data_IF_856085380135
#
_entry.id   IF_856085380135
#
_cell.length_a   1.000
_cell.length_b   1.000
_cell.length_c   1.000
_cell.angle_alpha   90.00
_cell.angle_beta   90.00
_cell.angle_gamma   90.00
#
_symmetry.space_group_name_H-M   'P 1'
#
loop_
_entity.id
_entity.type
_entity.pdbx_description
1 polymer ?
#
# COMPACT_ATOMS: atom_id res chain seq x y z
N UNK A 1 7.21 17.62 20.54
CA UNK A 1 7.02 19.59 20.69
C UNK A 1 7.81 19.90 19.81
N UNK A 2 6.88 21.54 19.55
CA UNK A 2 7.93 22.64 18.81
C UNK A 2 8.83 22.55 19.38
N UNK A 3 10.25 23.48 18.71
CA UNK A 3 11.42 23.86 19.59
C UNK A 3 11.29 24.97 19.91
N UNK A 4 11.80 25.45 20.94
CA UNK A 4 11.50 27.56 21.19
C UNK A 4 12.38 27.91 20.28
N UNK A 5 11.58 29.88 20.46
CA UNK A 5 12.65 30.44 19.16
C UNK A 5 14.14 30.53 19.82
N UNK A 6 14.55 30.20 20.86
CA UNK A 6 15.95 30.33 21.83
C UNK A 6 16.80 28.91 21.33
N UNK A 7 15.88 27.64 21.26
CA UNK A 7 16.28 26.60 20.99
C UNK A 7 17.12 26.36 19.77
N UNK A 8 16.17 27.05 18.56
CA UNK A 8 16.48 26.84 17.39
C UNK A 8 17.57 28.03 17.00
N UNK A 9 17.42 29.26 17.48
CA UNK A 9 18.90 30.16 17.10
C UNK A 9 19.96 29.12 17.59
N UNK A 10 19.82 28.82 18.66
CA UNK A 10 20.92 28.01 19.23
C UNK A 10 21.41 27.19 18.63
N UNK A 11 20.69 26.50 17.95
CA UNK A 11 21.24 25.52 16.63
C UNK A 11 21.84 26.24 15.37
N UNK A 12 22.53 27.32 15.33
CA UNK A 12 22.34 27.86 14.26
C UNK A 12 21.53 28.52 13.25
N UNK A 13 20.46 28.39 13.27
CA UNK A 13 19.47 28.62 12.46
C UNK A 13 19.32 30.15 12.74
N UNK A 14 18.91 31.16 11.38
CA UNK A 14 18.58 32.09 11.33
C UNK A 14 17.16 32.53 10.78
N UNK A 15 16.27 33.81 10.85
CA UNK A 15 15.53 33.96 10.45
C UNK A 15 15.53 34.07 9.01
N UNK A 16 14.46 33.82 8.25
CA UNK A 16 14.39 34.39 6.81
C UNK A 16 14.13 35.63 6.71
N UNK A 17 15.38 36.15 5.65
CA UNK A 17 14.81 38.17 5.71
C UNK A 17 13.57 38.20 4.80
N UNK A 18 12.87 39.14 5.34
CA UNK A 18 11.55 39.85 4.85
C UNK A 18 11.64 39.75 2.60
N UNK A 19 13.09 40.06 2.33
CA UNK A 19 13.37 40.22 0.78
C UNK A 19 13.31 38.54 0.38
N UNK A 20 13.67 37.66 1.32
CA UNK A 20 14.27 36.63 0.64
C UNK A 20 13.37 35.23 0.47
N UNK A 21 13.36 34.78 -0.60
CA UNK A 21 11.95 34.19 -1.13
C UNK A 21 12.64 32.35 -1.53
N UNK A 22 13.15 31.71 -0.62
CA UNK A 22 13.55 29.84 -0.73
C UNK A 22 12.14 29.43 -1.48
N UNK A 23 12.73 29.18 -2.64
CA UNK A 23 12.06 28.49 -3.52
C UNK A 23 12.89 26.95 -3.90
N UNK A 24 11.78 25.84 -3.60
CA UNK A 24 11.86 24.59 -3.51
C UNK A 24 11.00 23.34 -4.46
N UNK A 25 11.73 22.82 -5.27
CA UNK A 25 11.07 21.41 -5.14
C UNK A 25 10.45 20.12 -4.63
N UNK A 26 9.94 19.46 -3.96
CA UNK A 26 9.94 18.68 -3.07
C UNK A 26 9.43 17.37 -3.35
N UNK A 27 10.44 16.57 -3.12
CA UNK A 27 10.25 14.85 -3.47
C UNK A 27 10.10 14.04 -2.31
N UNK A 28 10.30 12.79 -2.41
CA UNK A 28 9.68 11.90 -1.43
C UNK A 28 9.99 10.54 -1.38
N UNK A 29 10.23 9.82 -0.63
CA UNK A 29 10.70 8.27 -0.72
C UNK A 29 10.23 7.27 0.52
N UNK A 30 9.64 6.22 -0.18
CA UNK A 30 9.10 5.71 0.76
C UNK A 30 9.90 4.29 0.41
N UNK A 31 10.27 3.74 1.88
CA UNK A 31 11.35 2.72 1.91
C UNK A 31 10.90 1.59 2.59
N UNK A 32 10.79 0.73 1.90
CA UNK A 32 10.55 -1.14 2.03
C UNK A 32 11.08 -1.91 2.28
N UNK A 33 11.13 -2.95 3.26
CA UNK A 33 11.85 -4.57 3.09
C UNK A 33 10.60 -4.98 2.65
N UNK A 34 10.84 -5.82 1.82
CA UNK A 34 10.19 -6.83 1.27
C UNK A 34 10.14 -8.10 1.37
N UNK A 35 9.40 -8.78 2.31
CA UNK A 35 9.27 -10.13 3.19
C UNK A 35 9.25 -11.17 2.56
N UNK A 36 9.38 -12.59 2.88
CA UNK A 36 8.58 -13.56 2.06
C UNK A 36 9.47 -13.80 0.39
N UNK A 37 10.28 -13.03 -0.10
CA UNK A 37 10.65 -13.32 -1.17
C UNK A 37 12.18 -12.54 -0.89
N UNK A 38 13.03 -13.24 -1.89
CA UNK A 38 14.82 -13.17 -2.07
C UNK A 38 14.73 -12.66 -3.72
N UNK A 39 15.15 -12.31 -4.15
CA UNK A 39 15.39 -11.82 -5.32
C UNK A 39 16.73 -12.38 -5.80
N UNK A 40 17.22 -13.72 -6.75
CA UNK A 40 18.53 -13.79 -7.02
C UNK A 40 18.94 -12.74 -8.50
N UNK A 41 19.93 -12.59 -7.83
CA UNK A 41 20.59 -12.21 -9.14
C UNK A 41 20.02 -10.97 -9.71
N UNK A 42 19.58 -10.03 -8.97
CA UNK A 42 18.58 -9.11 -9.71
C UNK A 42 19.32 -7.83 -9.15
N UNK A 43 20.16 -7.21 -10.55
CA UNK A 43 20.86 -5.79 -10.54
C UNK A 43 19.49 -5.01 -9.98
N UNK A 44 19.39 -3.93 -9.23
CA UNK A 44 18.12 -3.35 -9.18
C UNK A 44 17.20 -3.24 -10.53
N UNK A 45 15.80 -3.84 -10.56
CA UNK A 45 15.15 -3.26 -11.36
C UNK A 45 13.96 -2.16 -11.38
N UNK A 46 14.25 -1.43 -12.41
CA UNK A 46 13.93 0.47 -12.25
C UNK A 46 12.42 0.50 -13.17
N UNK A 47 11.67 0.81 -12.60
CA UNK A 47 10.42 1.45 -13.43
C UNK A 47 10.03 2.55 -12.63
N UNK A 48 10.61 3.13 -14.02
CA UNK A 48 10.58 5.18 -14.10
C UNK A 48 9.28 5.63 -14.51
N UNK A 49 9.29 6.74 -14.28
CA UNK A 49 8.18 7.73 -14.63
C UNK A 49 6.87 7.09 -15.08
N UNK A 50 6.36 6.02 -14.12
CA UNK A 50 4.76 5.72 -13.92
C UNK A 50 3.84 6.87 -13.47
N UNK A 51 3.05 6.96 -14.49
CA UNK A 51 1.57 7.46 -13.87
C UNK A 51 0.37 7.01 -14.07
N UNK A 52 -0.07 7.87 -12.63
CA UNK A 52 -1.74 7.38 -12.58
C UNK A 52 -2.70 8.58 -11.89
N UNK A 53 -3.46 8.68 -12.40
CA UNK A 53 -4.75 9.57 -11.99
C UNK A 53 -3.72 11.23 -12.35
N UNK A 54 -3.01 11.37 -13.21
CA UNK A 54 -2.05 12.48 -13.32
C UNK A 54 -0.86 12.77 -12.32
N UNK A 55 -0.75 11.51 -11.57
CA UNK A 55 0.40 11.52 -10.63
C UNK A 55 1.46 10.98 -11.16
N UNK A 56 2.71 11.48 -11.31
CA UNK A 56 3.90 10.58 -11.36
C UNK A 56 4.63 10.27 -10.00
N UNK A 57 5.29 9.18 -9.91
CA UNK A 57 5.58 8.24 -9.58
C UNK A 57 7.03 7.05 -10.35
N UNK A 58 8.09 6.91 -9.66
CA UNK A 58 9.02 6.28 -9.74
C UNK A 58 9.47 5.13 -8.90
N UNK A 59 9.05 3.85 -9.04
CA UNK A 59 9.48 2.88 -8.02
C UNK A 59 10.87 1.79 -8.63
N UNK A 60 11.41 1.15 -7.70
CA UNK A 60 12.18 0.18 -7.79
C UNK A 60 12.44 -1.17 -7.05
N UNK A 61 12.63 -2.31 -7.45
CA UNK A 61 13.26 -3.25 -6.57
C UNK A 61 14.68 -3.52 -6.74
N UNK A 62 15.32 -4.21 -5.74
CA UNK A 62 16.78 -4.48 -5.64
C UNK A 62 17.13 -5.60 -4.02
N UNK A 63 18.27 -5.65 -4.38
CA UNK A 63 18.85 -6.27 -2.88
C UNK A 63 19.89 -5.52 -2.38
N UNK A 64 20.13 -4.35 -2.71
CA UNK A 64 20.91 -3.32 -2.51
C UNK A 64 20.03 -1.91 -2.35
N UNK A 65 20.31 -1.58 -1.14
CA UNK A 65 18.64 -0.31 -0.85
C UNK A 65 20.04 1.28 -1.96
N UNK A 66 20.94 1.22 -1.87
CA UNK A 66 22.05 2.29 -2.60
C UNK A 66 21.81 2.14 -3.87
N UNK A 67 21.81 1.01 -4.45
CA UNK A 67 22.12 0.56 -6.02
C UNK A 67 20.49 1.24 -6.72
N UNK A 68 19.24 0.65 -5.77
CA UNK A 68 17.60 1.14 -6.07
C UNK A 68 17.73 2.96 -5.63
N UNK A 69 18.28 3.63 -4.55
CA UNK A 69 18.22 4.69 -4.08
C UNK A 69 19.47 5.17 -5.29
N UNK A 70 20.37 5.14 -5.93
CA UNK A 70 21.19 5.90 -7.22
C UNK A 70 20.18 5.48 -8.18
N UNK A 71 19.58 4.93 -8.68
CA UNK A 71 18.69 4.43 -9.88
C UNK A 71 17.49 5.62 -9.86
N UNK A 72 16.76 5.55 -8.42
CA UNK A 72 15.87 6.48 -8.74
C UNK A 72 16.08 7.82 -8.07
N UNK A 73 17.05 8.11 -7.20
CA UNK A 73 17.22 9.26 -7.00
C UNK A 73 18.86 9.88 -6.73
N UNK A 74 19.21 9.40 -7.42
CA UNK A 74 20.29 9.70 -8.55
C UNK A 74 21.83 9.98 -6.94
N UNK A 75 21.91 9.22 -6.03
CA UNK A 75 22.70 8.98 -4.54
C UNK A 75 22.28 7.65 -4.15
N UNK A 76 23.91 7.88 -3.05
CA UNK A 76 23.65 6.27 -2.19
C UNK A 76 22.40 6.60 -0.98
N UNK A 77 22.14 5.76 -0.71
CA UNK A 77 20.52 6.03 1.00
C UNK A 77 21.28 6.58 1.92
N UNK A 78 22.65 5.52 2.08
CA UNK A 78 23.30 5.26 3.40
C UNK A 78 25.06 5.32 2.78
N UNK A 79 25.59 5.76 3.78
CA UNK A 79 27.12 5.21 4.36
C UNK A 79 27.54 3.99 3.81
N UNK A 80 27.00 3.30 4.87
CA UNK A 80 27.13 1.52 4.89
C UNK A 80 26.01 0.68 5.06
N UNK A 81 25.63 0.50 4.24
CA UNK A 81 24.39 -0.63 3.71
C UNK A 81 24.34 -1.98 5.09
N UNK A 82 25.63 -2.37 5.51
CA UNK A 82 25.60 -3.62 6.40
C UNK A 82 25.29 -2.93 7.48
N UNK A 83 25.83 -2.09 8.17
CA UNK A 83 25.50 -1.05 9.60
C UNK A 83 23.61 -0.52 9.67
N UNK A 84 23.73 0.30 8.36
CA UNK A 84 22.26 0.30 8.36
C UNK A 84 21.14 -1.18 8.24
N UNK A 85 21.15 -1.78 7.60
CA UNK A 85 20.30 -3.42 7.81
C UNK A 85 20.11 -3.63 9.12
N UNK A 86 21.42 -3.56 9.95
CA UNK A 86 21.62 -4.48 11.02
C UNK A 86 20.85 -3.76 12.33
N UNK A 87 20.84 -2.39 12.00
CA UNK A 87 20.48 -1.23 12.89
C UNK A 87 18.69 -1.21 12.90
N UNK A 88 18.20 -1.42 11.50
CA UNK A 88 17.01 -1.24 11.15
C UNK A 88 16.00 -2.42 10.87
N UNK A 89 17.19 -3.75 11.66
CA UNK A 89 16.74 -5.44 11.40
C UNK A 89 15.74 -5.73 9.82
N UNK A 90 16.73 -5.48 9.24
CA UNK A 90 15.83 -5.58 7.38
C UNK A 90 17.03 -6.64 6.99
N UNK A 91 16.34 -7.27 5.87
CA UNK A 91 17.15 -7.93 5.33
C UNK A 91 16.63 -7.79 3.63
N UNK A 92 17.69 -8.05 2.73
CA UNK A 92 16.88 -8.01 1.41
C UNK A 92 15.84 -9.09 1.39
N UNK A 93 14.68 -8.68 0.34
CA UNK A 93 14.92 -7.62 -0.84
C UNK A 93 13.94 -6.04 -0.38
N UNK A 94 14.39 -5.11 -1.44
CA UNK A 94 14.17 -3.67 -1.18
C UNK A 94 13.41 -3.20 -2.04
N UNK A 95 12.55 -2.17 -1.52
CA UNK A 95 11.65 -1.56 -2.80
C UNK A 95 11.44 -0.25 -2.21
N UNK A 96 11.62 0.76 -2.88
CA UNK A 96 11.47 2.19 -2.79
C UNK A 96 10.58 2.54 -3.77
N UNK A 97 9.71 3.44 -3.39
CA UNK A 97 8.64 4.36 -4.01
C UNK A 97 9.40 5.93 -3.94
N UNK A 98 9.28 6.45 -5.03
CA UNK A 98 9.63 7.89 -4.98
C UNK A 98 8.66 8.61 -5.80
N UNK A 99 8.41 9.65 -5.41
CA UNK A 99 7.36 10.74 -5.66
C UNK A 99 8.08 12.16 -6.01
N UNK A 100 7.61 12.69 -6.76
CA UNK A 100 7.62 14.01 -6.92
C UNK A 100 6.80 15.52 -7.33
N UNK A 101 7.03 16.24 -7.10
CA UNK A 101 5.99 17.35 -7.18
C UNK A 101 6.36 18.23 -8.08
N UNK A 102 5.62 18.64 -9.12
CA UNK A 102 6.12 19.41 -10.17
C UNK A 102 6.17 20.91 -10.18
N UNK A 103 5.21 21.60 -9.14
CA UNK A 103 5.06 22.51 -8.69
C UNK A 103 6.07 22.90 -7.55
N UNK A 104 6.74 24.18 -7.34
CA UNK A 104 7.89 24.95 -6.68
C UNK A 104 6.53 25.20 -5.81
N UNK A 105 7.18 24.99 -4.45
CA UNK A 105 6.86 25.74 -3.00
C UNK A 105 8.01 26.71 -2.46
N UNK A 106 7.43 28.02 -1.97
CA UNK A 106 7.69 29.23 -1.84
C UNK A 106 7.76 29.23 -0.14
N UNK A 107 8.96 29.33 0.85
CA UNK A 107 9.27 29.85 1.63
C UNK A 107 9.75 31.33 1.99
N UNK A 108 8.92 32.29 2.57
CA UNK A 108 9.79 33.44 2.38
C UNK A 108 9.52 34.01 4.71
N UNK A 109 8.85 33.20 5.24
CA UNK A 109 8.99 33.20 6.50
C UNK A 109 9.19 32.12 7.54
N UNK A 110 10.00 32.18 8.40
CA UNK A 110 10.33 30.62 8.93
C UNK A 110 11.73 31.23 9.03
N UNK A 111 12.31 30.09 9.89
CA UNK A 111 14.49 29.87 10.20
C UNK A 111 14.88 29.04 9.05
N UNK A 112 16.12 29.31 8.85
CA UNK A 112 16.66 28.77 7.58
C UNK A 112 18.39 28.39 8.51
N UNK A 113 19.30 27.65 7.92
CA UNK A 113 20.34 27.67 7.83
C UNK A 113 21.11 26.61 6.37
N UNK A 114 21.92 27.56 5.95
CA UNK A 114 23.33 26.98 4.88
C UNK A 114 24.32 26.57 5.64
N UNK A 115 24.74 25.20 5.10
CA UNK A 115 25.63 24.58 5.39
C UNK A 115 26.61 24.51 4.11
N UNK A 116 27.55 23.89 3.81
CA UNK A 116 28.30 24.27 2.70
C UNK A 116 27.65 23.52 0.98
N UNK A 117 26.99 22.21 1.62
CA UNK A 117 26.65 21.92 0.71
C UNK A 117 25.02 21.48 0.68
N UNK A 118 24.10 21.85 1.86
CA UNK A 118 22.84 21.29 2.45
C UNK A 118 22.43 23.00 3.22
N UNK A 119 20.85 23.01 2.78
CA UNK A 119 19.68 24.14 3.07
C UNK A 119 19.25 23.20 4.12
N UNK A 120 19.34 23.93 4.91
CA UNK A 120 17.87 23.49 6.40
C UNK A 120 16.94 24.68 6.39
N UNK A 121 15.84 24.03 6.51
CA UNK A 121 14.89 24.97 6.94
C UNK A 121 13.92 24.17 8.10
N UNK A 122 13.61 25.15 9.33
CA UNK A 122 12.48 24.72 10.04
C UNK A 122 11.09 25.30 9.76
N UNK A 123 10.31 24.51 9.67
CA UNK A 123 8.76 24.70 9.96
C UNK A 123 8.68 25.74 8.24
N UNK A 124 8.62 25.95 7.10
CA UNK A 124 9.02 26.77 5.86
C UNK A 124 8.11 26.38 5.27
N UNK A 125 7.67 24.61 5.44
CA UNK A 125 6.93 23.90 3.88
C UNK A 125 5.76 23.17 4.61
N UNK A 126 5.28 23.40 5.41
CA UNK A 126 3.73 22.58 5.83
C UNK A 126 3.40 21.91 4.76
N UNK A 127 2.86 23.13 3.67
CA UNK A 127 1.68 22.62 2.56
C UNK A 127 2.57 22.22 1.73
N UNK A 128 3.97 21.71 1.41
CA UNK A 128 4.20 21.11 0.62
C UNK A 128 4.62 19.59 0.99
N UNK A 129 4.66 19.39 2.39
CA UNK A 129 4.45 18.13 2.86
C UNK A 129 3.27 17.32 3.11
N UNK A 130 2.51 18.53 3.13
CA UNK A 130 0.97 17.91 2.90
C UNK A 130 0.89 17.45 1.60
N UNK A 131 1.11 18.21 0.53
CA UNK A 131 0.56 17.72 -0.68
C UNK A 131 1.92 16.40 -1.18
N UNK A 132 3.01 16.33 -0.91
CA UNK A 132 3.28 15.11 -0.91
C UNK A 132 2.80 13.90 -0.37
N UNK A 133 2.07 13.99 1.22
CA UNK A 133 1.71 12.94 1.94
C UNK A 133 0.04 12.45 1.23
N UNK A 134 -0.69 13.66 0.81
CA UNK A 134 -1.57 13.64 0.01
C UNK A 134 -1.73 12.36 -1.05
N UNK A 135 -0.62 12.83 -1.92
CA UNK A 135 0.37 12.21 -3.43
C UNK A 135 0.34 10.85 -2.78
N UNK A 136 1.19 10.82 -1.72
CA UNK A 136 1.56 8.91 -1.63
C UNK A 136 0.55 8.76 -0.95
N UNK A 137 -0.87 9.15 -0.18
CA UNK A 137 -1.73 8.45 0.29
C UNK A 137 -2.91 8.18 -0.98
N UNK A 138 -2.85 8.94 -2.00
CA UNK A 138 -3.38 8.37 -2.98
C UNK A 138 -2.90 6.81 -4.27
N UNK A 139 -1.24 6.80 -3.76
CA UNK A 139 -0.69 6.14 -4.82
C UNK A 139 -0.38 4.73 -3.82
N UNK A 140 0.12 5.01 -2.97
CA UNK A 140 1.11 3.86 -2.12
C UNK A 140 0.14 2.48 -1.74
N UNK A 141 -1.40 2.63 -0.40
CA UNK A 141 -1.88 1.97 -0.58
C UNK A 141 -2.59 1.22 -1.90
N UNK A 142 -2.95 1.44 -2.90
CA UNK A 142 -3.22 0.92 -3.86
C UNK A 142 -2.23 0.18 -5.11
N UNK A 143 -0.99 0.73 -4.86
CA UNK A 143 -0.02 -0.19 -5.51
C UNK A 143 0.83 -1.16 -4.80
N UNK A 144 0.47 -1.13 -3.23
CA UNK A 144 0.72 -2.16 -2.22
C UNK A 144 -0.11 -3.02 -2.25
N UNK A 145 -1.12 -2.60 -2.00
CA UNK A 145 -1.67 -3.94 -2.08
C UNK A 145 -2.10 -4.77 -4.05
N UNK A 146 -1.81 -3.85 -4.30
CA UNK A 146 -1.68 -4.81 -6.26
C UNK A 146 -0.57 -5.77 -5.90
N UNK A 147 0.53 -5.20 -5.77
CA UNK A 147 2.01 -5.69 -5.44
C UNK A 147 1.74 -7.09 -4.19
N UNK A 148 1.42 -6.87 -3.04
CA UNK A 148 1.16 -7.77 -2.43
C UNK A 148 0.28 -9.08 -3.09
N UNK A 149 -0.95 -8.86 -4.07
CA UNK A 149 -2.02 -9.95 -4.36
C UNK A 149 -0.96 -10.57 -5.36
N UNK A 150 -0.90 -9.68 -6.59
CA UNK A 150 0.24 -10.49 -7.67
C UNK A 150 1.62 -11.10 -7.22
N UNK A 151 2.05 -10.70 -6.45
CA UNK A 151 2.91 -11.47 -5.78
C UNK A 151 3.01 -12.85 -4.75
N UNK A 152 2.13 -12.78 -4.15
CA UNK A 152 1.54 -13.37 -3.59
C UNK A 152 1.22 -14.69 -3.58
N UNK A 153 0.75 -14.90 -5.45
CA UNK A 153 0.74 -15.74 -5.88
C UNK A 153 1.83 -16.58 -6.29
N UNK A 154 2.78 -16.14 -5.90
CA UNK A 154 4.79 -16.60 -5.89
C UNK A 154 4.47 -17.53 -4.72
N UNK A 155 4.55 -16.36 -3.34
CA UNK A 155 4.84 -16.91 -2.08
C UNK A 155 3.60 -16.47 -1.06
N UNK A 156 3.01 -16.97 -0.80
CA UNK A 156 1.56 -16.52 0.55
C UNK A 156 2.20 -15.60 1.12
N UNK A 157 3.24 -15.42 2.18
CA UNK A 157 3.41 -14.80 2.98
C UNK A 157 4.58 -13.69 2.65
N UNK A 158 4.02 -12.51 1.39
CA UNK A 158 4.41 -11.49 0.92
C UNK A 158 4.07 -10.15 1.71
N UNK A 159 5.65 -9.65 2.20
CA UNK A 159 4.95 -8.16 3.55
C UNK A 159 5.60 -7.55 2.83
N UNK A 160 5.20 -6.13 2.70
CA UNK A 160 6.16 -4.90 2.31
C UNK A 160 5.89 -4.00 3.77
N UNK A 161 6.92 -4.38 4.66
CA UNK A 161 7.73 -3.35 5.22
C UNK A 161 8.10 -2.31 5.20
N UNK A 162 6.89 -1.07 5.80
CA UNK A 162 7.59 0.40 5.54
C UNK A 162 8.35 0.40 6.90
N UNK A 163 10.04 1.01 6.11
CA UNK A 163 11.80 1.07 7.06
C UNK A 163 11.51 2.09 7.22
N UNK A 164 11.71 3.46 6.65
CA UNK A 164 11.30 4.91 6.32
C UNK A 164 10.74 5.53 4.89
N UNK A 165 10.81 7.18 5.30
CA UNK A 165 10.00 7.90 4.86
C UNK A 165 11.24 8.95 4.67
N UNK A 166 11.90 9.38 3.70
CA UNK A 166 12.68 10.37 3.26
C UNK A 166 11.96 11.53 2.67
N UNK A 167 12.40 12.91 3.10
CA UNK A 167 11.71 14.35 2.09
C UNK A 167 12.67 14.69 2.58
N UNK A 168 12.84 15.04 0.99
CA UNK A 168 13.85 16.18 0.78
C UNK A 168 13.21 17.11 -0.64
N UNK A 169 13.87 18.42 -0.78
CA UNK A 169 13.68 19.42 -1.87
C UNK A 169 14.86 19.53 -2.15
N UNK A 170 14.56 20.38 -3.65
CA UNK A 170 16.00 20.28 -4.41
C UNK A 170 15.66 22.18 -4.95
N UNK A 171 16.16 23.01 -4.50
CA UNK A 171 16.21 24.38 -4.89
C UNK A 171 16.54 24.93 -6.29
N UNK A 172 16.26 25.64 -6.95
CA UNK A 172 16.98 25.79 -8.54
C UNK A 172 18.06 25.96 -8.95
N UNK A 173 18.85 26.15 -7.62
CA UNK A 173 20.19 26.05 -7.57
C UNK A 173 20.32 24.16 -7.34
N UNK A 174 19.95 23.45 -7.48
CA UNK A 174 20.10 22.55 -7.00
C UNK A 174 20.74 21.66 -5.87
N UNK A 175 20.46 23.05 -4.68
CA UNK A 175 21.23 22.63 -3.71
C UNK A 175 20.05 21.94 -2.69
N UNK A 176 20.36 20.71 -1.88
CA UNK A 176 19.65 19.71 -1.13
C UNK A 176 18.75 20.26 0.07
N UNK A 177 17.45 20.35 0.43
CA UNK A 177 17.17 21.29 1.31
C UNK A 177 16.25 20.42 2.51
N UNK A 178 16.77 19.80 3.46
CA UNK A 178 16.20 19.04 4.63
C UNK A 178 15.53 19.71 5.63
N UNK A 179 14.47 18.89 5.62
CA UNK A 179 13.40 19.23 6.62
C UNK A 179 12.90 18.02 7.67
N UNK A 180 13.70 18.10 9.16
CA UNK A 180 13.79 16.38 9.67
C UNK A 180 12.72 16.69 10.49
N UNK A 181 12.43 15.32 10.41
CA UNK A 181 12.10 14.07 11.23
C UNK A 181 11.71 12.80 11.41
N UNK A 182 12.58 12.07 12.65
CA UNK A 182 12.76 10.92 11.61
C UNK A 182 11.95 9.75 12.77
N UNK A 183 11.52 8.57 12.75
CA UNK A 183 10.96 7.72 13.69
C UNK A 183 11.44 5.76 12.84
N UNK A 184 11.74 4.73 14.15
CA UNK A 184 12.20 3.63 13.86
C UNK A 184 11.16 2.57 14.69
N UNK A 185 11.04 1.33 14.50
CA UNK A 185 10.01 -0.07 14.00
C UNK A 185 10.83 -0.93 13.45
N UNK A 186 10.73 -2.15 14.22
CA UNK A 186 10.84 -3.69 14.31
C UNK A 186 10.57 -4.76 14.30
N UNK A 187 10.33 -5.87 13.51
CA UNK A 187 9.68 -7.06 12.96
C UNK A 187 10.91 -7.77 12.29
N UNK A 188 10.25 -9.36 12.80
CA UNK A 188 11.49 -10.33 12.30
C UNK A 188 10.74 -11.04 10.85
N UNK A 189 10.94 -11.88 10.07
CA UNK A 189 10.65 -12.04 8.53
C UNK A 189 11.44 -13.06 8.25
N UNK A 190 10.61 -14.39 7.73
CA UNK A 190 11.14 -15.22 6.34
C UNK A 190 11.16 -15.25 4.82
N UNK A 191 12.10 -15.45 4.17
CA UNK A 191 12.16 -15.68 2.66
C UNK A 191 13.10 -16.71 1.80
N UNK A 192 11.69 -16.65 0.57
CA UNK A 192 11.64 -17.80 -0.31
C UNK A 192 12.80 -17.04 -1.30
N UNK A 193 13.78 -17.89 -2.26
CA UNK A 193 14.42 -17.46 -3.77
C UNK A 193 13.67 -17.48 -4.69
N UNK A 194 13.29 -16.12 -5.52
CA UNK A 194 12.02 -16.08 -6.59
C UNK A 194 13.87 -15.49 -7.41
N UNK A 195 13.10 -15.82 -8.82
CA UNK A 195 13.53 -15.38 -10.32
C UNK A 195 13.25 -14.19 -10.86
N UNK A 196 14.25 -13.58 -11.51
CA UNK A 196 13.69 -12.19 -12.01
C UNK A 196 12.96 -12.04 -13.10
N UNK A 197 12.78 -12.69 -13.86
CA UNK A 197 11.56 -12.61 -14.97
C UNK A 197 10.33 -12.67 -14.20
N UNK A 198 10.42 -13.57 -13.16
CA UNK A 198 8.59 -13.68 -12.51
C UNK A 198 8.02 -12.73 -12.03
N UNK A 199 9.37 -11.59 -11.63
CA UNK A 199 8.26 -10.64 -10.53
C UNK A 199 8.09 -9.68 -11.61
N UNK A 200 9.10 -9.44 -12.83
CA UNK A 200 8.55 -8.20 -13.87
C UNK A 200 7.18 -8.59 -13.98
N UNK A 201 7.23 -10.00 -15.05
CA UNK A 201 5.77 -10.50 -15.12
C UNK A 201 4.37 -9.87 -13.92
N UNK A 202 4.57 -10.21 -12.69
CA UNK A 202 3.98 -9.40 -11.70
C UNK A 202 3.60 -8.29 -11.30
N UNK A 203 4.61 -7.59 -11.76
CA UNK A 203 5.00 -6.31 -11.49
C UNK A 203 3.89 -5.36 -12.51
N UNK A 204 4.05 -6.13 -13.99
CA UNK A 204 3.40 -5.51 -15.06
C UNK A 204 1.63 -5.60 -14.32
N UNK A 205 1.64 -7.44 -13.98
CA UNK A 205 0.04 -7.38 -13.47
C UNK A 205 -0.62 -6.85 -12.33
N UNK A 206 0.49 -6.36 -11.55
CA UNK A 206 0.44 -5.34 -10.18
C UNK A 206 -0.06 -4.01 -10.93
N UNK A 207 0.57 -3.83 -12.02
CA UNK A 207 0.22 -2.34 -12.22
C UNK A 207 -1.16 -1.69 -13.42
N UNK A 208 -1.48 -3.01 -14.04
CA UNK A 208 -2.99 -3.17 -14.76
C UNK A 208 -3.63 -3.03 -13.28
N UNK A 209 -3.69 -3.89 -12.52
CA UNK A 209 -4.25 -3.95 -11.38
C UNK A 209 -5.03 -2.83 -10.76
N UNK A 210 -3.41 -2.46 -10.21
CA UNK A 210 -3.62 -0.96 -9.68
C UNK A 210 -4.34 0.46 -10.37
N UNK A 211 -4.55 0.26 -11.57
CA UNK A 211 -5.15 1.18 -12.25
C UNK A 211 -7.16 0.77 -11.68
N UNK A 212 -7.50 0.10 -11.53
CA UNK A 212 -8.83 -0.87 -11.43
C UNK A 212 -9.09 -0.91 -10.45
N UNK A 213 -8.34 -0.72 -8.88
CA UNK A 213 -8.11 -1.31 -8.00
C UNK A 213 -9.15 -0.57 -7.26
N UNK A 214 -10.31 -0.39 -6.17
CA UNK A 214 -10.95 0.39 -5.63
C UNK A 214 -10.44 1.56 -4.60
N UNK A 215 -10.38 2.48 -4.71
CA UNK A 215 -9.31 3.37 -3.68
C UNK A 215 -9.78 2.81 -2.63
N UNK A 216 -10.79 3.20 -1.66
CA UNK A 216 -11.04 2.17 -0.34
C UNK A 216 -10.91 1.09 0.08
N UNK A 217 -11.16 0.50 -0.54
CA UNK A 217 -10.94 -0.88 -1.06
C UNK A 217 -9.24 -1.47 -0.41
N UNK A 218 -8.33 -0.85 -1.36
CA UNK A 218 -7.00 -1.06 -1.35
C UNK A 218 -6.62 -0.14 0.24
N UNK A 219 -7.12 1.00 0.39
CA UNK A 219 -6.54 1.73 1.37
C UNK A 219 -6.89 0.53 2.95
N UNK A 220 -7.98 0.34 2.80
CA UNK A 220 -8.16 -0.31 4.06
C UNK A 220 -7.45 -2.10 3.89
N UNK A 221 -7.50 -2.70 3.08
CA UNK A 221 -6.53 -3.66 2.98
C UNK A 221 -4.94 -3.04 3.41
N UNK A 222 -4.52 -2.15 2.47
CA UNK A 222 -3.24 -1.36 3.04
C UNK A 222 -2.76 -1.50 4.48
N UNK A 223 -3.78 -0.53 4.98
CA UNK A 223 -3.90 -0.59 6.38
C UNK A 223 -4.00 -2.05 7.59
N UNK A 224 -4.88 -2.77 6.57
CA UNK A 224 -4.43 -4.19 7.46
C UNK A 224 -3.34 -4.69 7.63
N UNK A 225 -2.97 -4.70 6.24
CA UNK A 225 -1.08 -5.34 6.06
C UNK A 225 -0.41 -4.90 6.83
N UNK A 226 -0.21 -3.15 6.91
CA UNK A 226 0.76 -2.64 8.00
C UNK A 226 0.16 -2.49 9.04
N UNK A 227 -1.08 -2.80 9.73
CA UNK A 227 -1.07 -2.69 10.97
C UNK A 227 -0.39 -3.63 12.11
N UNK A 228 0.26 -3.38 13.21
CA UNK A 228 0.63 -4.28 14.21
C UNK A 228 -0.51 -4.73 15.23
N UNK A 229 -1.32 -4.14 15.52
CA UNK A 229 -2.13 -4.28 16.11
C UNK A 229 -3.70 -5.52 15.42
N UNK A 230 -3.20 -6.95 15.84
CA UNK A 230 -4.11 -8.22 15.70
C UNK A 230 -6.02 -7.17 15.40
N UNK A 231 -6.45 -6.46 16.30
CA UNK A 231 -7.95 -6.02 16.41
C UNK A 231 -8.13 -4.93 15.02
N UNK A 232 -7.67 -3.97 15.56
CA UNK A 232 -7.86 -3.38 14.73
C UNK A 232 -7.11 -3.66 12.48
N UNK A 233 -6.00 -4.92 12.83
CA UNK A 233 -5.93 -5.65 11.55
C UNK A 233 -6.93 -6.50 10.87
N UNK A 234 -7.62 -7.35 11.87
CA UNK A 234 -8.49 -7.58 11.63
C UNK A 234 -9.91 -6.72 11.28
N UNK A 235 -10.40 -5.98 11.56
CA UNK A 235 -11.31 -4.75 11.08
C UNK A 235 -11.19 -4.32 10.27
N UNK A 236 -9.67 -3.77 9.71
CA UNK A 236 -9.33 -3.33 8.20
C UNK A 236 -9.51 -4.04 7.12
N UNK A 237 -8.75 -5.57 7.15
CA UNK A 237 -8.70 -6.42 6.02
C UNK A 237 -10.17 -7.00 6.20
N UNK A 238 -11.05 -7.28 7.19
CA UNK A 238 -12.78 -7.39 7.02
C UNK A 238 -13.53 -6.48 6.50
N UNK A 239 -13.49 -5.24 6.95
CA UNK A 239 -13.82 -4.12 6.10
C UNK A 239 -13.35 -3.99 4.79
N UNK A 240 -12.04 -4.34 4.48
CA UNK A 240 -11.66 -4.17 2.84
C UNK A 240 -12.91 -5.39 1.88
N UNK A 241 -12.65 -6.39 2.60
CA UNK A 241 -13.81 -7.65 1.96
C UNK A 241 -15.13 -7.38 1.42
N UNK A 242 -15.76 -6.75 2.90
CA UNK A 242 -17.10 -5.96 2.89
C UNK A 242 -17.48 -5.46 1.76
N UNK A 243 -16.78 -4.21 1.77
CA UNK A 243 -16.93 -3.54 0.34
C UNK A 243 -16.52 -4.36 -0.46
N UNK A 244 -15.20 -4.75 -0.79
CA UNK A 244 -15.46 -5.53 -2.11
C UNK A 244 -16.46 -6.50 -2.56
N UNK A 245 -16.86 -7.31 -2.32
CA UNK A 245 -18.34 -8.20 -1.88
C UNK A 245 -19.48 -7.19 -2.08
N UNK A 246 -19.46 -6.58 -1.62
CA UNK A 246 -20.77 -5.32 -1.98
C UNK A 246 -20.45 -5.27 -3.31
N UNK A 247 -19.45 -4.70 -4.38
CA UNK A 247 -19.09 -4.03 -5.15
C UNK A 247 -18.70 -5.01 -5.80
N UNK A 248 -19.05 -6.26 -6.31
CA UNK A 248 -17.96 -7.25 -7.10
C UNK A 248 -19.58 -8.15 -7.18
N UNK A 249 -20.78 -8.00 -6.03
CA UNK A 249 -21.84 -8.56 -6.36
C UNK A 249 -22.56 -7.38 -7.00
N UNK A 250 -22.54 -6.41 -7.09
CA UNK A 250 -23.49 -5.17 -7.84
C UNK A 250 -22.98 -5.21 -9.13
N UNK A 251 -21.59 -5.87 -9.94
CA UNK A 251 -21.23 -6.29 -11.02
C UNK A 251 -21.95 -7.78 -11.57
N UNK A 252 -22.25 -8.37 -11.09
CA UNK A 252 -22.90 -9.47 -11.29
C UNK A 252 -24.19 -9.64 -12.14
N UNK A 253 -23.94 -9.43 -13.69
CA UNK A 253 -25.46 -9.80 -14.35
C UNK A 253 -25.79 -10.80 -14.76
N UNK A 254 -26.29 -11.42 -13.42
CA UNK A 254 -26.88 -12.51 -13.16
C UNK A 254 -27.62 -13.57 -14.31
N UNK A 255 -28.53 -12.39 -15.17
CA UNK A 255 -28.79 -12.95 -16.18
C UNK A 255 -28.06 -13.65 -17.12
N UNK A 256 -27.06 -13.19 -17.57
CA UNK A 256 -26.01 -13.95 -18.25
C UNK A 256 -25.16 -15.53 -17.52
N UNK A 257 -25.98 -16.07 -16.39
CA UNK A 257 -25.51 -17.09 -15.62
C UNK A 257 -26.86 -17.85 -15.02
N UNK A 258 -27.36 -17.56 -15.42
CA UNK A 258 -28.99 -17.96 -14.62
C UNK A 258 -29.17 -19.51 -15.51
N UNK A 259 -28.88 -19.24 -16.39
CA UNK A 259 -29.50 -21.09 -17.40
C UNK A 259 -28.08 -21.88 -16.66
N UNK A 260 -26.48 -21.31 -16.90
CA UNK A 260 -25.64 -22.46 -16.83
C UNK A 260 -25.18 -22.86 -14.99
N UNK A 261 -26.29 -21.80 -13.99
CA UNK A 261 -26.03 -22.52 -12.58
C UNK A 261 -27.41 -23.28 -12.44
N UNK A 262 -28.50 -22.99 -13.10
CA UNK A 262 -29.65 -23.41 -12.36
C UNK A 262 -30.24 -24.31 -13.61
N UNK A 263 -29.73 -26.08 -13.42
CA UNK A 263 -31.03 -26.94 -14.42
C UNK A 263 -32.65 -26.76 -14.23
N UNK A 264 -32.82 -26.56 -15.13
CA UNK A 264 -34.29 -26.22 -15.19
C UNK A 264 -35.11 -26.70 -16.78
N UNK A 265 -36.05 -27.51 -16.12
CA UNK A 265 -36.96 -28.06 -16.80
C UNK A 265 -37.25 -27.34 -18.45
N UNK A 266 -37.16 -27.74 -19.20
CA UNK A 266 -37.24 -26.97 -20.68
C UNK A 266 -39.02 -26.69 -20.94
N UNK A 267 -39.92 -26.79 -20.41
CA UNK A 267 -41.30 -26.40 -20.30
C UNK A 267 -41.08 -24.97 -19.46
N UNK A 268 -40.60 -25.02 -18.35
CA UNK A 268 -40.48 -24.09 -17.13
C UNK A 268 -39.78 -23.14 -17.68
N UNK A 269 -38.90 -22.98 -18.35
CA UNK A 269 -37.33 -21.64 -18.54
C UNK A 269 -37.46 -20.63 -18.56
N UNK A 270 -38.36 -20.16 -19.35
CA UNK A 270 -38.74 -18.66 -18.95
C UNK A 270 -39.51 -18.33 -17.00
N UNK A 271 -40.08 -18.93 -16.70
CA UNK A 271 -40.72 -18.50 -15.75
C UNK A 271 -39.42 -19.38 -14.18
N UNK A 272 -38.46 -20.24 -14.71
CA UNK A 272 -37.30 -20.72 -13.59
C UNK A 272 -36.66 -19.62 -13.60
N UNK A 273 -36.40 -18.93 -14.77
CA UNK A 273 -35.50 -17.51 -15.20
C UNK A 273 -35.52 -16.54 -15.06
N UNK A 274 -36.66 -16.44 -14.50
CA UNK A 274 -37.72 -15.30 -13.28
C UNK A 274 -37.82 -15.26 -12.31
N UNK A 275 -38.01 -16.35 -11.72
CA UNK A 275 -37.52 -16.56 -10.06
C UNK A 275 -36.39 -16.91 -9.84
N UNK A 276 -35.13 -17.40 -10.51
CA UNK A 276 -33.75 -17.43 -10.18
C UNK A 276 -33.42 -16.04 -9.97
N UNK A 277 -34.03 -14.93 -10.75
CA UNK A 277 -33.17 -13.64 -10.86
C UNK A 277 -33.93 -12.76 -9.79
N UNK A 278 -35.31 -12.90 -9.52
CA UNK A 278 -35.63 -12.32 -8.51
C UNK A 278 -35.00 -12.65 -6.94
N UNK A 279 -34.52 -14.38 -7.08
CA UNK A 279 -34.17 -15.11 -5.84
C UNK A 279 -32.71 -14.15 -5.17
N UNK A 280 -31.83 -13.95 -6.95
CA UNK A 280 -30.79 -13.35 -6.47
C UNK A 280 -30.75 -12.05 -6.11
N UNK A 281 -31.82 -11.03 -6.39
CA UNK A 281 -31.49 -9.89 -6.11
C UNK A 281 -32.50 -9.51 -4.43
N UNK A 282 -32.67 -10.80 -3.91
CA UNK A 282 -33.42 -11.01 -2.46
C UNK A 282 -32.01 -11.26 -1.48
N UNK A 283 -31.03 -11.40 -2.39
CA UNK A 283 -29.45 -11.76 -1.35
C UNK A 283 -29.19 -10.46 -0.46
N UNK A 284 -29.94 -10.43 0.40
CA UNK A 284 -29.46 -9.53 1.11
C UNK A 284 -28.46 -9.09 2.20
N UNK A 285 -28.08 -10.58 2.68
CA UNK A 285 -27.07 -10.80 3.86
C UNK A 285 -25.48 -10.69 2.66
N UNK A 286 -24.61 -10.55 3.64
CA UNK A 286 -22.88 -10.28 3.14
C UNK A 286 -22.54 -11.58 2.93
N UNK A 287 -23.36 -13.43 3.60
CA UNK A 287 -22.54 -14.66 3.50
C UNK A 287 -23.77 -14.86 1.74
N UNK A 288 -24.83 -14.64 1.43
CA UNK A 288 -25.16 -14.96 0.11
C UNK A 288 -25.17 -14.56 -0.77
N UNK A 289 -24.41 -12.98 -0.29
CA UNK A 289 -23.44 -12.20 -1.63
C UNK A 289 -22.64 -12.68 -1.58
N UNK A 290 -21.39 -13.40 -0.49
CA UNK A 290 -20.07 -13.57 -1.21
C UNK A 290 -20.36 -15.09 -1.81
N UNK A 291 -21.08 -16.24 -0.98
CA UNK A 291 -21.25 -17.22 -2.25
C UNK A 291 -21.93 -17.03 -3.89
N UNK A 292 -22.90 -16.01 -3.94
CA UNK A 292 -22.58 -15.52 -5.05
C UNK A 292 -21.61 -15.15 -6.51
N UNK A 293 -20.58 -14.20 -5.49
CA UNK A 293 -19.36 -13.97 -5.97
C UNK A 293 -18.56 -15.18 -6.12
N UNK A 294 -18.13 -15.90 -5.31
CA UNK A 294 -17.42 -17.28 -5.30
C UNK A 294 -18.01 -18.00 -6.31
N UNK A 295 -19.37 -18.53 -6.57
CA UNK A 295 -20.05 -18.94 -7.64
C UNK A 295 -19.76 -18.17 -9.16
N UNK A 296 -20.05 -17.15 -9.42
CA UNK A 296 -20.01 -16.49 -10.25
C UNK A 296 -19.14 -15.68 -11.07
N UNK A 297 -17.49 -15.21 -9.60
CA UNK A 297 -16.97 -14.31 -10.41
C UNK A 297 -15.24 -15.19 -10.25
N UNK A 298 -15.34 -15.37 -8.67
CA UNK A 298 -13.84 -15.83 -8.04
C UNK A 298 -13.63 -16.84 -8.25
N UNK A 299 -13.60 -17.19 -9.65
CA UNK A 299 -12.99 -18.58 -9.83
C UNK A 299 -11.58 -19.59 -9.15
N UNK A 300 -10.89 -18.70 -8.47
CA UNK A 300 -10.09 -19.77 -6.98
C UNK A 300 -10.19 -20.21 -6.06
N UNK A 301 -11.92 -19.91 -5.90
CA UNK A 301 -11.98 -20.40 -4.34
C UNK A 301 -12.53 -21.43 -4.50
N UNK A 302 -12.63 -22.25 -2.95
CA UNK A 302 -12.80 -23.58 -2.38
C UNK A 302 -14.26 -23.47 -1.84
N UNK A 303 -15.01 -24.74 -1.35
CA UNK A 303 -15.80 -24.76 -0.70
C UNK A 303 -15.02 -24.56 1.12
N UNK A 304 -13.75 -24.62 1.09
CA UNK A 304 -13.27 -24.06 2.52
C UNK A 304 -13.11 -22.71 2.75
N UNK A 305 -12.85 -22.14 1.45
CA UNK A 305 -12.96 -20.88 1.64
C UNK A 305 -14.07 -20.07 2.17
N UNK A 306 -15.04 -20.65 1.67
CA UNK A 306 -16.73 -20.66 2.08
C UNK A 306 -16.87 -20.30 3.09
N UNK A 307 -16.41 -21.85 3.36
CA UNK A 307 -16.75 -22.04 5.25
C UNK A 307 -15.73 -20.98 6.33
N UNK A 308 -14.14 -21.20 5.95
CA UNK A 308 -13.61 -19.62 6.36
C UNK A 308 -14.17 -18.26 6.36
N UNK A 309 -14.68 -17.83 5.39
CA UNK A 309 -15.52 -16.87 5.40
C UNK A 309 -16.83 -16.61 6.46
N UNK A 310 -17.55 -17.57 6.69
CA UNK A 310 -19.01 -17.59 7.18
C UNK A 310 -17.99 -17.54 8.87
N UNK A 311 -16.72 -18.76 9.08
CA UNK A 311 -16.74 -18.29 10.32
C UNK A 311 -15.86 -16.89 10.90
N UNK A 312 -15.48 -16.09 9.95
CA UNK A 312 -14.89 -14.69 10.13
C UNK A 312 -15.66 -13.98 10.28
N UNK A 313 -16.95 -14.17 8.93
CA UNK A 313 -18.06 -13.22 9.69
C UNK A 313 -18.77 -13.04 10.97
N UNK A 314 -18.78 -14.36 11.38
CA UNK A 314 -19.20 -15.24 12.98
C UNK A 314 -18.79 -14.28 13.92
N UNK A 315 -16.95 -13.92 14.14
CA UNK A 315 -16.44 -13.33 14.67
C UNK A 315 -16.56 -11.82 15.08
N UNK A 316 -16.89 -11.22 13.48
CA UNK A 316 -16.88 -10.24 13.56
C UNK A 316 -18.43 -9.60 14.02
N UNK A 317 -19.43 -11.02 13.77
CA UNK A 317 -20.91 -10.68 14.33
C UNK A 317 -20.59 -9.82 15.48
N UNK A 318 -20.17 -11.33 16.65
CA UNK A 318 -20.19 -11.28 17.56
C UNK A 318 -19.07 -9.92 18.50
N UNK A 319 -18.18 -9.68 17.83
CA UNK A 319 -17.42 -8.60 18.13
C UNK A 319 -18.46 -7.30 17.59
N UNK A 320 -19.42 -6.99 16.71
CA UNK A 320 -20.27 -5.90 16.34
C UNK A 320 -21.37 -5.66 17.63
N UNK A 321 -21.37 -6.99 18.34
CA UNK A 321 -22.57 -7.02 19.79
C UNK A 321 -21.62 -6.77 20.71
N UNK A 322 -20.67 -6.49 20.94
CA UNK A 322 -20.30 -6.30 22.58
C UNK A 322 -19.40 -7.63 23.04
N UNK A 323 -19.58 -8.58 22.32
CA UNK A 323 -18.70 -9.77 22.47
C UNK A 323 -17.25 -9.52 22.63
N UNK A 324 -17.08 -10.10 24.54
CA UNK A 324 -15.57 -10.34 24.28
C UNK A 324 -14.68 -11.30 23.59
N UNK A 325 -13.98 -11.38 22.54
CA UNK A 325 -13.31 -12.12 21.51
C UNK A 325 -11.47 -12.40 22.07
N UNK A 326 -11.23 -13.25 22.25
CA UNK A 326 -9.68 -12.88 22.93
C UNK A 326 -8.98 -12.72 21.39
N UNK A 327 -7.77 -11.74 21.43
CA UNK A 327 -6.99 -11.95 19.98
C UNK A 327 -6.53 -12.58 19.42
N UNK A 328 -6.69 -14.00 19.84
CA UNK A 328 -5.64 -15.46 19.30
C UNK A 328 -6.57 -16.17 18.20
N UNK A 329 -8.27 -15.77 18.85
CA UNK A 329 -9.24 -16.46 18.07
C UNK A 329 -9.53 -15.60 17.00
N UNK A 330 -8.98 -14.07 16.53
CA UNK A 330 -9.15 -13.48 15.31
C UNK A 330 -8.59 -14.12 14.27
N UNK A 331 -9.52 -14.50 13.27
CA UNK A 331 -9.07 -15.28 12.33
C UNK A 331 -8.16 -14.36 11.07
N UNK A 332 -7.41 -14.03 11.61
CA UNK A 332 -6.45 -13.07 10.83
C UNK A 332 -5.95 -13.77 9.39
N UNK A 333 -4.86 -14.54 9.80
CA UNK A 333 -4.58 -15.17 9.03
C UNK A 333 -5.42 -15.88 7.86
N UNK A 334 -6.41 -16.40 8.05
CA UNK A 334 -7.80 -16.81 6.73
C UNK A 334 -8.42 -15.99 6.56
N UNK A 335 -8.61 -14.65 6.69
CA UNK A 335 -8.96 -14.08 6.25
C UNK A 335 -7.99 -12.84 5.29
N UNK A 336 -6.52 -13.18 5.49
CA UNK A 336 -5.64 -12.18 4.81
C UNK A 336 -5.62 -13.61 3.34
N UNK A 337 -5.54 -14.98 3.77
CA UNK A 337 -5.59 -15.88 2.53
C UNK A 337 -6.73 -15.72 1.62
N UNK A 338 -8.15 -15.59 2.27
CA UNK A 338 -9.11 -14.96 1.42
C UNK A 338 -9.00 -13.77 0.19
N UNK A 339 -8.82 -13.03 1.26
CA UNK A 339 -8.67 -11.49 0.01
C UNK A 339 -7.59 -11.63 -0.60
N UNK A 340 -6.67 -12.54 -0.26
CA UNK A 340 -5.41 -12.35 -2.07
C UNK A 340 -5.75 -13.37 -2.61
N UNK A 341 -7.10 -14.36 -2.55
CA UNK A 341 -7.20 -15.05 -3.68
C UNK A 341 -8.65 -14.39 -4.45
N UNK A 342 -9.24 -13.02 -3.92
CA UNK A 342 -10.32 -12.39 -3.93
C UNK A 342 -10.30 -11.00 -4.89
N UNK A 343 -9.06 -10.45 -4.33
CA UNK A 343 -8.37 -9.23 -5.14
C UNK A 343 -7.98 -10.06 -6.37
#
# INVERSE_FOLDING_TARGET
MPLTKHGIKAMGFKEIPSEMKIEANFNSAAIYSVEGINIKELTSDSYPDLSYKNENFSFAFGNSINEISRKLLGDDFVDDEESWQKENNVRPSYFIIHFKIKDPFFCSSGYWKQDEEYLYTYNCFADAKKALKEKENKIIPSLISSLTVQLSKIHKSIRFRRINRMVYAKTSEDITLFDVRVKLSAQFSTSENVLPNKINDKVNKALDQYSKFEPRVASLFYSGLTEEDRFKKFLNLYQSLEIYIHKTFKQIEFENHVDAVNSSPKRLKKTARKFFINRQAQSKNLTQRFMWCAILKWKRLEDSDVENFKKIKKTRDKLSHGEKIPESNLQIEKLENLLLKVF
#
